data_IF_509731989372
#
_entry.id   IF_509731989372
#
_cell.length_a   1.000
_cell.length_b   1.000
_cell.length_c   1.000
_cell.angle_alpha   90.00
_cell.angle_beta   90.00
_cell.angle_gamma   90.00
#
_symmetry.space_group_name_H-M   'P 1'
#
loop_
_entity.id
_entity.type
_entity.pdbx_description
1 polymer ?
#
# COMPACT_ATOMS: atom_id res chain seq x y z
N UNK A 1 17.78 14.39 -1.24
CA UNK A 1 17.42 15.22 -2.32
C UNK A 1 16.42 16.19 -1.52
N UNK A 2 15.74 17.56 -1.14
CA UNK A 2 14.81 17.69 -0.82
C UNK A 2 13.65 18.08 -2.10
N UNK A 3 13.18 17.08 -2.13
CA UNK A 3 11.64 16.92 -3.17
C UNK A 3 10.18 18.14 -2.14
N UNK A 4 10.24 19.19 -3.15
CA UNK A 4 9.10 20.04 -2.80
C UNK A 4 8.27 19.02 -1.71
N UNK A 5 7.05 19.67 -1.13
CA UNK A 5 5.78 19.06 -0.93
C UNK A 5 5.10 18.56 -1.46
N UNK A 6 4.38 19.35 -2.73
CA UNK A 6 4.22 18.66 -3.57
C UNK A 6 4.36 17.93 -4.70
N UNK A 7 5.47 17.14 -5.14
CA UNK A 7 6.63 16.35 -5.33
C UNK A 7 5.79 15.29 -4.60
N UNK A 8 6.07 14.95 -2.72
CA UNK A 8 5.73 14.09 -2.16
C UNK A 8 4.17 13.77 -2.16
N UNK A 9 3.55 14.73 -2.66
CA UNK A 9 1.93 14.76 -2.60
C UNK A 9 1.97 13.70 -3.86
N UNK A 10 2.25 13.96 -5.51
CA UNK A 10 2.77 13.28 -6.37
C UNK A 10 3.08 12.13 -6.49
N UNK A 11 3.83 11.63 -5.53
CA UNK A 11 4.51 10.28 -4.97
C UNK A 11 3.20 9.83 -4.40
N UNK A 12 2.47 10.05 -3.15
CA UNK A 12 1.29 9.71 -2.60
C UNK A 12 0.47 9.57 -3.45
N UNK A 13 0.10 10.55 -4.55
CA UNK A 13 -1.26 10.17 -5.51
C UNK A 13 -0.94 9.41 -6.63
N UNK A 14 0.34 8.60 -7.16
CA UNK A 14 1.42 7.97 -7.64
C UNK A 14 0.46 6.53 -7.24
N UNK A 15 1.33 6.62 -6.16
CA UNK A 15 0.91 5.21 -4.97
C UNK A 15 -0.51 4.58 -5.21
N UNK A 16 -1.54 5.61 -4.53
CA UNK A 16 -3.04 5.11 -4.30
C UNK A 16 -3.45 5.01 -6.04
N UNK A 17 -3.14 5.92 -7.28
CA UNK A 17 -3.78 5.87 -8.42
C UNK A 17 -3.10 3.90 -8.84
N UNK A 18 -1.57 3.53 -8.97
CA UNK A 18 -1.19 2.29 -8.73
C UNK A 18 -1.62 1.00 -8.36
N UNK A 19 -2.58 1.46 -6.86
CA UNK A 19 -3.01 0.59 -5.73
C UNK A 19 -4.23 0.80 -6.20
N UNK A 20 -4.59 1.50 -7.60
CA UNK A 20 -6.77 1.42 -7.88
C UNK A 20 -6.95 2.11 -6.43
N UNK A 21 -6.82 2.70 -5.56
CA UNK A 21 -7.24 3.36 -4.61
C UNK A 21 -7.68 4.62 -5.38
N UNK A 22 -9.06 4.82 -5.13
CA UNK A 22 -9.98 6.02 -5.69
C UNK A 22 -9.70 7.33 -4.63
N UNK A 23 -8.52 7.58 -3.79
CA UNK A 23 -8.21 8.62 -2.70
C UNK A 23 -7.12 9.49 -3.48
N UNK A 24 -7.09 10.82 -2.90
CA UNK A 24 -6.45 12.57 -3.48
C UNK A 24 -5.97 12.83 -2.33
N UNK A 25 -4.50 12.61 -1.99
CA UNK A 25 -3.69 13.16 -1.66
C UNK A 25 -3.73 14.55 -1.59
N UNK A 26 -4.17 16.43 -0.86
CA UNK A 26 -3.78 16.99 -1.32
C UNK A 26 -2.71 17.53 -0.48
N UNK A 27 -2.31 17.35 0.90
CA UNK A 27 -1.43 17.30 1.59
C UNK A 27 -0.73 16.21 2.29
N UNK A 28 0.46 16.55 2.53
CA UNK A 28 1.01 14.98 3.57
C UNK A 28 -0.08 14.88 4.29
N UNK A 29 -0.68 15.54 5.26
CA UNK A 29 -1.01 15.58 6.45
C UNK A 29 -2.45 14.71 5.78
N UNK A 30 -2.98 14.19 5.05
CA UNK A 30 -4.20 13.62 4.50
C UNK A 30 -4.02 12.43 4.71
N UNK A 31 -2.25 11.96 4.78
CA UNK A 31 -1.99 10.42 4.79
C UNK A 31 -2.35 10.09 6.32
N UNK A 32 -3.67 9.44 6.29
CA UNK A 32 -3.43 9.00 7.66
C UNK A 32 -3.41 7.35 7.43
N UNK A 33 -3.78 6.54 8.82
CA UNK A 33 -2.93 5.04 8.86
C UNK A 33 -3.92 4.54 7.75
N UNK A 34 -5.35 4.56 8.16
CA UNK A 34 -6.25 4.21 6.91
C UNK A 34 -5.58 3.99 5.55
N UNK A 35 -4.53 5.29 5.38
CA UNK A 35 -4.33 5.13 4.10
C UNK A 35 -3.13 4.43 3.48
N UNK A 36 -2.21 4.36 4.74
CA UNK A 36 -1.18 3.42 4.41
C UNK A 36 -1.69 1.55 5.06
N UNK A 37 -2.78 1.41 5.73
CA UNK A 37 -2.96 -0.26 5.74
C UNK A 37 -3.67 -0.15 4.26
N UNK A 38 -4.66 0.74 3.58
CA UNK A 38 -4.71 0.31 2.17
C UNK A 38 -3.83 -0.01 1.06
N UNK A 39 -2.95 1.01 1.16
CA UNK A 39 -1.16 0.59 0.42
C UNK A 39 -0.88 -0.21 0.70
N UNK A 40 -0.47 -1.02 2.13
CA UNK A 40 0.13 -2.11 2.55
C UNK A 40 -0.73 -3.41 2.11
N UNK A 41 -2.14 -3.42 2.35
CA UNK A 41 -3.24 -4.52 1.61
C UNK A 41 -3.22 -4.38 -0.14
N UNK A 42 -3.15 -3.24 -0.75
CA UNK A 42 -3.31 -3.35 -2.11
C UNK A 42 -1.73 -4.07 -2.74
N UNK A 43 -0.69 -3.72 -2.22
CA UNK A 43 0.58 -3.49 -2.30
C UNK A 43 0.96 -5.14 -2.68
N UNK A 44 1.08 -5.88 -1.21
CA UNK A 44 1.36 -7.09 -0.66
C UNK A 44 -0.12 -7.67 -1.00
N UNK A 45 -1.10 -8.09 -0.81
CA UNK A 45 -2.12 -8.57 -1.14
C UNK A 45 -2.88 -9.46 0.33
N UNK A 46 -2.17 -9.19 1.11
CA UNK A 46 -2.26 -9.50 2.45
C UNK A 46 -2.60 -8.58 3.65
N UNK A 47 -3.38 -8.91 4.92
CA UNK A 47 -3.97 -7.98 5.98
C UNK A 47 -3.28 -7.63 7.32
N UNK A 48 -2.55 -6.50 7.53
CA UNK A 48 -1.66 -6.49 8.76
C UNK A 48 -2.29 -6.94 9.80
N UNK A 49 -0.90 -7.44 10.52
CA UNK A 49 -1.51 -8.45 11.27
C UNK A 49 -1.61 -7.21 12.72
N UNK A 50 -2.00 -7.36 14.04
CA UNK A 50 -2.55 -6.70 14.92
C UNK A 50 -3.57 -5.57 14.65
N UNK A 51 -3.99 -5.16 13.58
CA UNK A 51 -4.55 -4.41 13.26
C UNK A 51 -6.02 -4.11 13.54
N UNK A 52 -6.04 -3.22 14.61
CA UNK A 52 -7.87 -2.88 15.41
C UNK A 52 -8.41 -2.60 14.03
N UNK A 53 -9.63 -3.77 14.03
CA UNK A 53 -10.65 -3.10 13.12
C UNK A 53 -11.73 -1.79 13.51
N UNK A 54 -11.57 -1.49 14.46
CA UNK A 54 -12.52 0.06 14.76
C UNK A 54 -11.87 0.43 15.88
N UNK A 55 -11.23 1.37 15.20
CA UNK A 55 -10.01 2.44 16.32
C UNK A 55 -11.35 3.16 16.83
N UNK A 56 -10.84 3.29 18.32
CA UNK A 56 -11.64 4.40 18.58
C UNK A 56 -11.34 5.61 19.12
N UNK A 57 -10.28 5.36 19.54
CA UNK A 57 -9.00 6.70 19.88
C UNK A 57 -8.11 6.78 18.84
N UNK A 58 -6.84 8.31 19.00
CA UNK A 58 -5.87 8.24 18.35
C UNK A 58 -4.80 7.64 18.71
N UNK A 59 -5.28 6.91 19.75
CA UNK A 59 -3.63 5.69 19.94
C UNK A 59 -4.02 4.31 19.29
N UNK A 60 -5.29 3.96 19.14
CA UNK A 60 -5.47 2.81 18.48
C UNK A 60 -5.37 3.04 16.90
N UNK A 61 -5.42 4.27 16.21
CA UNK A 61 -5.28 4.81 15.01
C UNK A 61 -3.59 4.88 14.81
N UNK A 62 -2.99 5.30 15.62
CA UNK A 62 -1.48 5.04 15.73
C UNK A 62 -0.75 3.73 16.04
N UNK A 63 -1.45 3.20 16.96
CA UNK A 63 -1.22 1.60 17.04
C UNK A 63 -1.40 0.78 15.77
N UNK A 64 -2.38 0.73 14.93
CA UNK A 64 -2.39 0.50 13.36
C UNK A 64 -1.84 1.07 12.26
N UNK A 65 -1.17 2.30 12.41
CA UNK A 65 -0.09 3.02 11.50
C UNK A 65 1.27 1.58 12.05
N UNK A 66 1.46 2.08 13.27
CA UNK A 66 2.47 1.40 13.87
C UNK A 66 2.82 -0.16 13.33
N UNK A 67 1.70 -0.77 13.53
CA UNK A 67 1.57 -2.50 13.07
C UNK A 67 2.26 -2.55 11.70
N UNK A 68 1.61 -1.57 10.77
CA UNK A 68 1.85 -1.12 9.68
C UNK A 68 3.60 -1.28 9.02
N UNK A 69 4.21 -0.33 9.73
CA UNK A 69 5.41 0.00 9.87
C UNK A 69 6.44 -1.54 10.50
N UNK A 70 5.94 -1.63 11.63
CA UNK A 70 6.90 -3.13 11.99
C UNK A 70 6.47 -3.84 11.59
N UNK A 71 5.37 -4.15 10.31
CA UNK A 71 5.15 -5.47 9.35
C UNK A 71 6.03 -5.33 8.04
N UNK A 72 6.19 -4.03 7.83
CA UNK A 72 7.25 -3.87 6.67
C UNK A 72 8.88 -3.95 7.36
N UNK A 73 9.13 -3.43 8.54
CA UNK A 73 10.78 -3.56 8.87
C UNK A 73 10.85 -5.11 9.33
N UNK A 74 9.67 -5.90 9.69
CA UNK A 74 10.51 -7.02 10.46
C UNK A 74 10.23 -7.87 8.94
N UNK A 75 9.03 -8.03 8.52
CA UNK A 75 9.02 -9.11 7.14
C UNK A 75 9.47 -8.75 5.88
N UNK A 76 9.46 -7.68 5.16
CA UNK A 76 10.31 -7.09 3.92
C UNK A 76 11.36 -6.30 3.70
N UNK A 77 11.65 -5.74 5.05
CA UNK A 77 12.87 -4.65 5.16
C UNK A 77 14.23 -4.83 5.59
N UNK A 78 13.75 -5.93 6.52
CA UNK A 78 14.58 -6.31 7.88
C UNK A 78 15.75 -5.59 8.50
N UNK A 79 14.71 -4.51 8.45
CA UNK A 79 15.93 -3.06 9.15
C UNK A 79 14.69 -2.40 10.24
N UNK A 80 15.49 -1.78 11.00
CA UNK A 80 14.29 -0.88 12.12
C UNK A 80 13.90 0.13 11.44
N UNK A 81 12.82 0.22 11.53
CA UNK A 81 12.36 2.04 11.07
C UNK A 81 12.19 2.72 12.22
N UNK A 82 13.33 2.73 13.28
CA UNK A 82 13.08 3.50 14.13
C UNK A 82 13.04 5.17 14.17
N UNK A 83 12.67 5.78 13.10
CA UNK A 83 12.56 6.64 12.69
C UNK A 83 10.73 7.13 12.12
N UNK A 84 10.31 6.21 11.83
CA UNK A 84 8.97 6.29 11.35
C UNK A 84 7.98 5.62 12.25
N UNK A 85 7.39 6.70 13.50
CA UNK A 85 6.48 5.68 14.18
C UNK A 85 4.58 6.13 13.93
N UNK A 86 3.88 5.14 13.95
CA UNK A 86 2.47 5.49 13.58
C UNK A 86 2.04 6.87 14.57
N UNK A 87 2.65 6.87 16.41
CA UNK A 87 1.96 8.41 16.23
C UNK A 87 2.99 9.84 15.85
N UNK A 88 3.83 9.60 15.22
CA UNK A 88 4.72 10.80 13.91
C UNK A 88 3.19 10.77 13.12
N UNK A 89 3.18 9.94 12.22
CA UNK A 89 2.06 9.62 11.39
C UNK A 89 0.70 9.95 11.76
N UNK A 90 0.32 9.78 13.08
CA UNK A 90 -0.81 10.82 13.51
C UNK A 90 -0.62 12.17 13.56
N UNK A 91 0.15 12.67 13.68
CA UNK A 91 0.58 13.99 13.96
C UNK A 91 0.47 14.65 13.05
N UNK A 92 0.56 14.06 11.82
CA UNK A 92 0.84 14.79 10.46
C UNK A 92 2.21 15.22 9.98
N UNK A 93 3.29 14.26 10.89
CA UNK A 93 4.92 14.97 10.37
C UNK A 93 5.29 14.18 9.13
N UNK A 94 5.55 15.37 8.09
CA UNK A 94 6.03 15.06 7.29
C UNK A 94 7.19 14.40 6.62
N UNK A 95 7.98 14.48 7.55
CA UNK A 95 9.09 13.72 7.59
C UNK A 95 8.90 11.78 7.33
N UNK A 96 8.36 11.82 8.35
CA UNK A 96 7.76 10.40 8.54
C UNK A 96 7.22 9.65 7.51
N UNK A 97 5.93 10.30 7.07
CA UNK A 97 5.38 10.47 6.50
C UNK A 97 6.07 9.88 4.91
N UNK A 98 6.72 11.19 4.49
CA UNK A 98 7.55 10.78 3.25
C UNK A 98 8.39 10.10 3.10
N UNK A 99 9.32 8.63 4.45
CA UNK A 99 10.16 8.34 4.94
C UNK A 99 9.54 7.02 4.20
N UNK A 100 8.05 6.84 4.79
CA UNK A 100 7.07 6.31 4.65
C UNK A 100 6.94 5.71 3.25
N UNK A 101 5.72 6.73 2.70
CA UNK A 101 6.03 6.86 1.37
C UNK A 101 6.81 5.99 0.18
N UNK A 102 8.46 6.68 0.48
CA UNK A 102 9.46 6.28 0.18
C UNK A 102 9.21 4.51 0.44
N UNK A 103 9.20 3.98 1.11
CA UNK A 103 9.46 2.80 1.65
C UNK A 103 8.19 2.15 0.32
N UNK A 104 6.65 2.64 0.77
CA UNK A 104 5.85 1.51 -0.09
C UNK A 104 6.06 2.10 -1.51
N UNK A 105 7.13 3.14 -2.34
CA UNK A 105 6.88 2.99 -3.31
C UNK A 105 8.01 2.52 -3.88
N UNK A 106 9.61 2.57 -3.41
CA UNK A 106 10.51 1.19 -3.50
C UNK A 106 9.75 -0.18 -3.49
N UNK A 107 9.48 -0.75 -2.56
CA UNK A 107 8.44 -1.96 -2.30
C UNK A 107 7.08 -1.91 -3.67
N UNK A 108 7.01 -1.10 -3.78
CA UNK A 108 5.86 -1.53 -4.89
C UNK A 108 6.63 -1.68 -6.47
N UNK A 109 7.79 -0.78 -6.41
CA UNK A 109 8.23 -1.11 -7.77
C UNK A 109 9.08 -2.51 -7.79
N UNK A 110 9.71 -2.45 -6.37
CA UNK A 110 10.27 -3.82 -6.50
C UNK A 110 9.50 -5.33 -6.35
N UNK A 111 7.95 -5.12 -5.98
CA UNK A 111 6.57 -6.21 -6.31
C UNK A 111 6.49 -5.80 -8.09
N UNK A 112 6.30 -4.99 -8.72
CA UNK A 112 6.12 -4.80 -10.09
C UNK A 112 6.61 -5.22 -11.09
N UNK A 113 8.63 -5.16 -10.46
CA UNK A 113 9.19 -6.12 -11.42
C UNK A 113 9.59 -7.33 -11.63
N UNK A 114 8.82 -7.74 -10.16
CA UNK A 114 8.52 -9.38 -10.01
C UNK A 114 7.74 -9.77 -10.44
N UNK A 115 6.75 -9.08 -10.27
CA UNK A 115 5.26 -9.48 -10.71
C UNK A 115 5.07 -9.78 -12.62
N UNK A 116 5.89 -9.05 -13.37
CA UNK A 116 5.71 -9.65 -14.38
C UNK A 116 6.09 -10.60 -15.01
N UNK A 117 6.72 -11.48 -14.23
CA UNK A 117 7.06 -12.77 -14.19
C UNK A 117 6.24 -14.09 -13.45
N UNK A 118 5.06 -13.39 -12.71
CA UNK A 118 4.05 -14.56 -12.18
C UNK A 118 2.52 -14.28 -13.33
N UNK A 119 2.50 -13.55 -14.54
CA UNK A 119 1.26 -13.26 -14.99
C UNK A 119 1.16 -14.32 -15.61
N UNK A 120 1.26 -15.73 -15.06
CA UNK A 120 0.15 -16.78 -15.77
C UNK A 120 0.13 -18.10 -14.34
N UNK A 121 -0.87 -17.51 -13.48
CA UNK A 121 -1.94 -18.58 -13.20
C UNK A 121 -2.83 -17.79 -12.04
N UNK A 122 -3.89 -17.10 -12.82
CA UNK A 122 -5.50 -16.93 -11.69
C UNK A 122 -6.13 -17.60 -12.24
N UNK A 123 -6.29 -18.11 -13.08
CA UNK A 123 -7.80 -18.63 -13.55
C UNK A 123 -7.50 -20.60 -13.27
N UNK A 124 -8.34 -20.41 -11.56
CA UNK A 124 -8.72 -21.81 -11.32
C UNK A 124 -9.26 -21.59 -9.81
N UNK A 125 -10.44 -20.88 -9.64
CA UNK A 125 -11.48 -22.00 -9.15
C UNK A 125 -12.49 -21.45 -8.56
N UNK A 126 -13.82 -21.41 -9.53
CA UNK A 126 -14.93 -22.03 -8.74
C UNK A 126 -16.14 -21.48 -9.28
N UNK A 127 -16.85 -21.58 -10.02
CA UNK A 127 -18.24 -21.76 -10.69
C UNK A 127 -18.95 -21.00 -10.38
N UNK A 128 -19.45 -19.71 -10.94
CA UNK A 128 -20.98 -19.25 -11.21
C UNK A 128 -21.29 -19.03 -12.59
N UNK A 129 -22.35 -19.03 -13.15
CA UNK A 129 -23.14 -19.47 -14.55
C UNK A 129 -22.87 -17.99 -15.14
N UNK A 130 -22.32 -18.01 -16.29
CA UNK A 130 -23.19 -17.05 -17.61
C UNK A 130 -22.22 -16.72 -18.36
N UNK A 131 -22.48 -17.11 -19.99
CA UNK A 131 -22.08 -16.08 -20.99
C UNK A 131 -21.03 -15.77 -21.45
N UNK A 132 -20.08 -16.72 -22.33
CA UNK A 132 -20.07 -16.15 -23.74
C UNK A 132 -19.36 -14.82 -23.83
N UNK A 133 -18.16 -15.23 -25.03
CA UNK A 133 -17.60 -14.91 -26.51
C UNK A 133 -15.75 -15.55 -26.35
N UNK A 134 -15.61 -16.63 -26.95
CA UNK A 134 -15.35 -16.90 -28.44
C UNK A 134 -13.74 -15.99 -28.72
N UNK A 135 -13.14 -16.69 -28.73
CA UNK A 135 -12.26 -17.12 -29.38
C UNK A 135 -11.53 -18.03 -29.66
N UNK A 136 -11.37 -19.46 -29.94
CA UNK A 136 -10.16 -20.10 -30.05
C UNK A 136 -10.42 -21.05 -31.45
N UNK A 137 -9.69 -20.75 -32.21
CA UNK A 137 -9.06 -21.56 -33.39
C UNK A 137 -10.18 -23.05 -33.97
N UNK A 138 -10.30 -22.70 -35.28
CA UNK A 138 -10.01 -24.36 -36.09
C UNK A 138 -10.06 -23.93 -37.44
N UNK A 139 -8.63 -23.47 -38.33
CA UNK A 139 -8.53 -23.69 -39.47
C UNK A 139 -8.61 -25.18 -40.04
N UNK A 140 -9.26 -25.48 -40.92
CA UNK A 140 -9.21 -26.33 -41.84
C UNK A 140 -10.23 -26.10 -43.02
#
# INVERSE_FOLDING_TARGET
MAGSEAEWVTVANNLLLKCHIHLRIHDLEDCDANVFIALYQSILGEKVPDLIANPRSQEDEAHNAQAVIDSLALDYLQVSLSHITGENIMKGDKESIKNLLEIFDGLLEYLTEHISETSHEKSKTGQGAGNILFLDLNGS
#
